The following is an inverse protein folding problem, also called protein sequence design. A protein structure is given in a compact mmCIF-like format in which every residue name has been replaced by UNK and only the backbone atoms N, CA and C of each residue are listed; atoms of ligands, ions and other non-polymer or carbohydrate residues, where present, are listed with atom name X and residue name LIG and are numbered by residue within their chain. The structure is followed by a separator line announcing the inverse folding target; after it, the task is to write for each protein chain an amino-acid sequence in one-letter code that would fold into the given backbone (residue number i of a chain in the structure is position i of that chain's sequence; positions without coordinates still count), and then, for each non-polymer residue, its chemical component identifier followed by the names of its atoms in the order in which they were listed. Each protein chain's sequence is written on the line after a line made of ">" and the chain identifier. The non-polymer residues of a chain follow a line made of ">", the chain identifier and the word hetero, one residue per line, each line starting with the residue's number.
data_IF_040118383924
#
_entry.id   IF_040118383924
#
_cell.length_a   1.000
_cell.length_b   1.000
_cell.length_c   1.000
_cell.angle_alpha   90.00
_cell.angle_beta   90.00
_cell.angle_gamma   90.00
#
_symmetry.space_group_name_H-M   'P 1'
#
loop_
_entity.id
_entity.type
_entity.pdbx_description
1 polymer ?
#
# COMPACT_ATOMS: atom_id res chain seq x y z
N UNK A 1 -25.14 -34.43 -6.13
CA UNK A 1 -23.92 -33.98 -6.19
C UNK A 1 -23.73 -32.95 -4.49
N UNK A 2 -24.16 -31.80 -4.54
CA UNK A 2 -23.68 -30.86 -3.15
C UNK A 2 -24.03 -31.74 -2.46
N UNK A 3 -24.64 -32.83 -1.70
CA UNK A 3 -24.56 -32.88 -0.62
C UNK A 3 -23.50 -34.36 -0.26
N UNK A 4 -23.57 -34.94 -1.20
CA UNK A 4 -22.26 -36.12 -1.46
C UNK A 4 -21.15 -35.12 -1.55
N UNK A 5 -20.88 -34.25 -1.94
CA UNK A 5 -20.03 -33.06 -1.71
C UNK A 5 -19.48 -32.66 -0.60
N UNK A 6 -20.50 -32.31 0.16
CA UNK A 6 -20.59 -31.93 1.61
C UNK A 6 -20.15 -32.83 2.60
N UNK A 7 -21.07 -34.55 2.79
CA UNK A 7 -20.67 -35.92 3.35
C UNK A 7 -19.19 -35.60 3.05
N UNK A 8 -18.13 -35.81 1.86
CA UNK A 8 -16.92 -35.82 1.25
C UNK A 8 -16.20 -34.94 1.63
N UNK A 9 -16.59 -33.49 1.85
CA UNK A 9 -15.59 -32.51 2.38
C UNK A 9 -15.76 -32.38 4.11
N UNK A 10 -16.57 -33.01 4.29
CA UNK A 10 -16.37 -33.05 6.11
C UNK A 10 -15.48 -34.49 6.81
N UNK A 11 -15.70 -35.55 5.70
CA UNK A 11 -14.61 -36.65 5.98
C UNK A 11 -13.23 -36.08 5.93
N UNK A 12 -13.39 -35.27 4.95
CA UNK A 12 -11.68 -35.12 4.52
C UNK A 12 -11.29 -33.87 5.61
N UNK A 13 -11.88 -32.52 5.80
CA UNK A 13 -11.57 -31.91 6.17
C UNK A 13 -12.03 -31.39 7.58
N UNK A 14 -12.87 -32.22 8.04
CA UNK A 14 -13.78 -31.69 9.35
C UNK A 14 -14.58 -30.60 9.37
N UNK A 15 -14.58 -30.12 11.06
CA UNK A 15 -15.36 -28.69 11.37
C UNK A 15 -14.74 -27.54 10.87
N UNK A 16 -14.60 -27.17 9.95
CA UNK A 16 -14.03 -25.80 9.61
C UNK A 16 -14.77 -24.89 8.56
N UNK A 17 -14.70 -23.60 9.15
CA UNK A 17 -15.50 -22.64 8.46
C UNK A 17 -15.48 -21.98 7.36
N UNK A 18 -16.48 -21.23 7.13
CA UNK A 18 -16.91 -21.01 5.51
C UNK A 18 -15.50 -19.58 5.24
N UNK A 19 -14.62 -19.64 5.96
CA UNK A 19 -13.57 -18.77 5.31
C UNK A 19 -12.55 -19.52 4.45
N UNK A 20 -12.50 -20.33 4.81
CA UNK A 20 -11.35 -21.44 3.73
C UNK A 20 -11.70 -21.36 2.77
N UNK A 21 -13.04 -22.25 2.67
CA UNK A 21 -13.05 -22.35 0.58
C UNK A 21 -13.36 -20.87 0.14
N UNK A 22 -13.32 -19.66 0.73
CA UNK A 22 -13.78 -18.31 0.17
C UNK A 22 -12.54 -18.21 -0.31
N UNK A 23 -11.39 -18.27 0.17
CA UNK A 23 -9.94 -18.02 0.01
C UNK A 23 -9.37 -18.81 -1.27
N UNK A 24 -9.74 -20.63 -1.34
CA UNK A 24 -9.92 -21.19 -1.90
C UNK A 24 -10.72 -19.89 -3.33
N UNK A 25 -11.58 -20.16 -3.44
CA UNK A 25 -12.54 -19.50 -4.73
C UNK A 25 -12.10 -18.58 -5.28
N UNK A 26 -11.31 -17.34 -4.63
CA UNK A 26 -10.32 -16.66 -4.88
C UNK A 26 -9.36 -16.45 -6.17
N UNK A 27 -8.40 -18.02 -5.64
CA UNK A 27 -7.68 -18.54 -6.69
C UNK A 27 -8.51 -19.21 -7.53
N UNK A 28 -9.15 -20.58 -8.08
CA UNK A 28 -10.08 -21.10 -8.49
C UNK A 28 -10.61 -19.96 -9.68
N UNK A 29 -11.18 -18.82 -9.32
CA UNK A 29 -11.89 -17.65 -9.87
C UNK A 29 -10.62 -17.03 -11.17
N UNK A 30 -9.18 -17.05 -9.96
CA UNK A 30 -8.03 -16.85 -11.56
C UNK A 30 -7.84 -17.52 -12.24
N UNK A 31 -7.92 -19.05 -11.97
CA UNK A 31 -7.75 -20.09 -12.97
C UNK A 31 -8.64 -20.24 -13.91
N UNK A 32 -9.85 -20.26 -13.88
CA UNK A 32 -10.91 -20.05 -14.14
C UNK A 32 -11.31 -18.68 -15.79
N UNK A 33 -10.46 -18.05 -14.83
CA UNK A 33 -10.64 -16.57 -15.41
C UNK A 33 -9.04 -16.47 -16.97
N UNK A 34 -8.37 -17.33 -16.41
CA UNK A 34 -6.99 -17.32 -17.68
C UNK A 34 -7.36 -18.59 -18.68
N UNK A 35 -8.19 -19.83 -18.38
CA UNK A 35 -8.70 -21.27 -18.82
C UNK A 35 -10.21 -21.14 -18.87
N UNK A 36 -11.09 -20.25 -19.73
CA UNK A 36 -12.31 -20.14 -19.39
C UNK A 36 -13.22 -21.16 -19.68
N UNK A 37 -12.61 -22.04 -20.98
CA UNK A 37 -12.97 -22.90 -21.51
C UNK A 37 -12.86 -24.46 -20.77
N UNK A 38 -11.97 -24.38 -19.97
CA UNK A 38 -11.99 -25.70 -19.02
C UNK A 38 -12.94 -25.70 -17.93
N UNK A 39 -13.87 -26.60 -17.79
CA UNK A 39 -14.65 -27.01 -17.32
C UNK A 39 -14.64 -27.28 -15.70
N UNK A 40 -13.81 -27.77 -15.50
CA UNK A 40 -12.96 -28.40 -14.32
C UNK A 40 -12.73 -26.70 -13.27
N UNK A 41 -12.55 -26.10 -13.84
CA UNK A 41 -12.25 -24.75 -12.68
C UNK A 41 -13.47 -24.05 -12.91
N UNK A 42 -14.42 -23.97 -13.65
CA UNK A 42 -15.65 -23.46 -13.31
C UNK A 42 -16.58 -24.65 -12.12
N UNK A 43 -15.93 -25.64 -12.36
CA UNK A 43 -16.66 -26.80 -11.17
C UNK A 43 -15.92 -26.77 -10.07
N UNK A 44 -14.71 -26.47 -9.71
CA UNK A 44 -13.94 -25.58 -8.13
C UNK A 44 -14.70 -24.69 -7.68
N UNK A 45 -15.43 -23.65 -8.62
CA UNK A 45 -15.41 -22.68 -7.84
C UNK A 45 -16.96 -23.10 -7.62
N UNK A 46 -17.66 -23.87 -8.08
CA UNK A 46 -18.66 -24.54 -7.89
C UNK A 46 -18.98 -24.90 -6.16
N UNK A 47 -18.25 -26.32 -6.30
CA UNK A 47 -17.81 -26.79 -5.17
C UNK A 47 -17.56 -25.73 -3.61
N UNK A 48 -16.85 -25.23 -4.15
CA UNK A 48 -15.86 -24.16 -2.68
C UNK A 48 -16.95 -23.32 -3.00
N UNK A 49 -17.78 -22.72 -3.52
CA UNK A 49 -19.09 -21.72 -3.05
C UNK A 49 -20.23 -22.47 -2.55
N UNK A 50 -20.55 -23.62 -3.03
CA UNK A 50 -21.39 -24.57 -1.89
C UNK A 50 -21.08 -24.87 -0.49
N UNK A 51 -19.47 -25.16 -0.49
CA UNK A 51 -18.96 -25.40 0.73
C UNK A 51 -18.70 -24.17 1.78
N UNK A 52 -18.51 -23.38 1.30
CA UNK A 52 -18.80 -22.29 2.07
C UNK A 52 -20.15 -21.47 2.31
N UNK A 53 -20.94 -21.91 1.77
CA UNK A 53 -22.59 -21.40 2.11
C UNK A 53 -22.85 -22.30 3.39
N UNK A 54 -22.97 -23.49 2.54
CA UNK A 54 -22.99 -24.43 4.00
C UNK A 54 -22.53 -24.46 5.44
N UNK A 55 -21.25 -23.93 5.44
CA UNK A 55 -20.35 -23.73 6.37
C UNK A 55 -20.71 -22.47 7.49
N UNK A 56 -21.29 -21.71 6.56
CA UNK A 56 -21.83 -20.37 6.85
C UNK A 56 -23.34 -20.94 7.62
N UNK A 57 -24.04 -21.70 7.48
CA UNK A 57 -25.29 -22.43 7.55
C UNK A 57 -26.63 -21.35 6.18
N UNK A 58 -25.77 -21.04 5.80
CA UNK A 58 -27.28 -19.78 4.22
C UNK A 58 -27.49 -21.29 3.45
N UNK A 59 -29.09 -20.59 3.54
CA UNK A 59 -29.53 -21.81 3.55
C UNK A 59 -30.10 -21.26 1.60
N UNK A 60 -30.64 -22.40 0.55
CA UNK A 60 -30.74 -21.95 -0.68
C UNK A 60 -32.20 -21.26 -0.46
N UNK A 61 -32.75 -21.09 0.32
CA UNK A 61 -33.88 -19.89 0.26
C UNK A 61 -33.78 -18.43 0.56
N UNK A 62 -32.73 -18.55 1.70
CA UNK A 62 -31.75 -17.47 1.97
C UNK A 62 -30.80 -16.75 0.78
N UNK A 63 -30.02 -17.52 -0.08
CA UNK A 63 -29.32 -16.83 -1.24
C UNK A 63 -29.76 -16.25 -2.16
N UNK A 64 -31.33 -17.24 -2.57
CA UNK A 64 -32.06 -17.24 -3.84
C UNK A 64 -32.98 -15.72 -3.23
N UNK A 65 -33.17 -15.15 -2.44
CA UNK A 65 -33.76 -14.06 -1.85
C UNK A 65 -32.54 -12.72 -1.58
N UNK A 66 -31.27 -13.13 -1.46
CA UNK A 66 -30.75 -11.80 -1.36
C UNK A 66 -30.45 -12.13 -2.99
N UNK A 67 -30.56 -12.90 -4.05
CA UNK A 67 -29.94 -12.80 -4.86
C UNK A 67 -31.17 -12.14 -5.63
N UNK A 68 -32.17 -12.53 -5.79
CA UNK A 68 -33.48 -11.16 -6.39
C UNK A 68 -33.57 -9.92 -5.72
N UNK A 69 -33.17 -9.95 -4.40
CA UNK A 69 -33.12 -8.40 -3.96
C UNK A 69 -31.95 -7.29 -4.83
N UNK A 70 -31.05 -8.28 -4.22
CA UNK A 70 -29.71 -7.42 -5.45
C UNK A 70 -29.37 -7.77 -6.55
N UNK A 71 -30.28 -8.42 -7.63
CA UNK A 71 -30.81 -8.31 -8.80
C UNK A 71 -31.40 -6.65 -8.93
N UNK A 72 -32.78 -7.06 -8.01
CA UNK A 72 -33.20 -5.30 -8.23
C UNK A 72 -32.44 -3.92 -8.15
N UNK A 73 -31.83 -3.96 -6.95
CA UNK A 73 -30.67 -3.25 -6.93
C UNK A 73 -29.58 -2.77 -8.03
N UNK A 74 -28.96 -4.07 -8.59
CA UNK A 74 -27.93 -3.96 -9.68
C UNK A 74 -28.91 -3.82 -11.17
N UNK A 75 -30.33 -3.69 -11.28
CA UNK A 75 -31.19 -3.22 -12.74
C UNK A 75 -31.23 -1.67 -12.44
N UNK A 76 -31.25 -0.53 -11.21
CA UNK A 76 -31.55 0.12 -11.10
C UNK A 76 -30.29 1.08 -10.97
N UNK A 77 -29.15 0.48 -11.11
CA UNK A 77 -27.62 1.12 -11.35
C UNK A 77 -27.32 2.08 -12.16
N UNK A 78 -26.51 2.88 -12.56
CA UNK A 78 -25.97 3.20 -13.57
C UNK A 78 -24.72 2.03 -14.17
N UNK A 79 -24.18 2.43 -15.30
CA UNK A 79 -22.57 1.30 -15.56
C UNK A 79 -22.14 1.72 -16.23
N UNK A 80 -20.94 1.84 -16.50
CA UNK A 80 -20.05 2.03 -17.45
C UNK A 80 -20.21 1.44 -18.68
N UNK A 81 -19.46 2.49 -19.82
CA UNK A 81 -19.36 1.26 -21.15
C UNK A 81 -18.95 -0.32 -20.66
N UNK A 82 -19.40 -1.20 -21.91
CA UNK A 82 -18.84 -2.17 -22.13
C UNK A 82 -17.37 -2.72 -22.17
N UNK A 83 -16.56 -2.51 -21.35
CA UNK A 83 -14.91 -3.30 -21.99
C UNK A 83 -15.26 -4.75 -21.60
N UNK A 84 -14.57 -5.45 -22.41
CA UNK A 84 -14.03 -6.96 -22.32
C UNK A 84 -12.83 -7.12 -21.52
N UNK A 85 -12.54 -8.65 -20.86
CA UNK A 85 -12.16 -8.46 -19.77
C UNK A 85 -12.02 -7.90 -18.45
N UNK A 86 -12.68 -7.11 -18.51
CA UNK A 86 -12.29 -6.24 -17.24
C UNK A 86 -13.51 -6.30 -16.39
N UNK A 87 -13.27 -6.05 -15.01
CA UNK A 87 -14.13 -5.93 -13.91
C UNK A 87 -15.34 -4.67 -14.09
N UNK A 88 -16.09 -4.74 -13.90
CA UNK A 88 -17.30 -3.23 -14.39
C UNK A 88 -17.81 -3.10 -12.93
N UNK A 89 -17.50 -1.91 -12.30
CA UNK A 89 -18.08 -1.35 -11.09
C UNK A 89 -19.06 0.07 -11.58
N UNK A 90 -19.87 -0.16 -10.26
CA UNK A 90 -20.85 0.69 -10.35
C UNK A 90 -20.83 2.34 -10.52
N UNK A 91 -21.22 3.26 -11.15
CA UNK A 91 -21.13 4.49 -10.74
C UNK A 91 -21.50 5.09 -9.69
N UNK A 92 -20.63 5.50 -8.60
CA UNK A 92 -21.44 6.10 -7.59
C UNK A 92 -21.08 7.45 -7.77
N UNK A 93 -22.65 8.18 -7.98
CA UNK A 93 -22.51 9.42 -8.10
C UNK A 93 -21.80 9.82 -6.54
N UNK A 94 -20.82 11.23 -7.20
CA UNK A 94 -20.27 12.56 -5.96
C UNK A 94 -20.85 12.99 -5.31
N UNK A 95 -21.53 13.58 -4.21
CA UNK A 95 -22.18 13.91 -3.78
C UNK A 95 -22.02 15.79 -4.24
N UNK A 96 -22.97 16.11 -4.94
CA UNK A 96 -22.93 17.34 -5.57
C UNK A 96 -21.90 18.54 -4.91
N UNK A 97 -21.04 19.38 -5.75
CA UNK A 97 -19.48 19.87 -5.04
C UNK A 97 -20.43 20.76 -3.86
N UNK A 98 -20.56 20.66 -2.54
CA UNK A 98 -20.86 21.39 -1.89
C UNK A 98 -20.24 22.71 -1.69
N UNK A 99 -20.57 23.62 -2.62
CA UNK A 99 -20.14 24.98 -2.95
C UNK A 99 -20.11 25.10 -1.25
N UNK A 100 -18.76 25.41 -0.70
CA UNK A 100 -18.47 25.92 0.67
C UNK A 100 -19.19 27.53 0.99
N UNK A 101 -20.22 27.39 1.26
CA UNK A 101 -21.13 27.99 1.63
C UNK A 101 -20.19 29.43 2.93
N UNK A 102 -19.51 30.20 2.86
CA UNK A 102 -18.72 31.47 3.29
C UNK A 102 -18.35 30.89 4.33
N UNK A 103 -17.05 29.94 5.05
CA UNK A 103 -16.25 29.95 6.36
C UNK A 103 -16.62 31.07 7.40
N UNK A 104 -18.23 30.53 8.11
CA UNK A 104 -17.93 31.04 9.62
C UNK A 104 -16.81 31.00 10.27
N UNK A 105 -16.48 32.23 10.65
CA UNK A 105 -15.04 32.04 11.37
C UNK A 105 -15.61 31.52 12.65
N UNK A 106 -14.23 30.68 13.00
CA UNK A 106 -14.63 29.45 13.57
C UNK A 106 -15.33 28.41 13.82
N UNK A 107 -15.03 27.24 13.74
CA UNK A 107 -15.85 26.37 13.79
C UNK A 107 -14.30 25.69 14.57
N UNK A 108 -15.01 25.28 16.25
CA UNK A 108 -13.89 24.55 16.30
C UNK A 108 -13.28 22.83 16.34
N UNK A 109 -12.00 22.70 16.03
CA UNK A 109 -11.44 22.13 15.00
C UNK A 109 -11.51 20.97 15.87
N UNK A 110 -12.41 20.18 14.73
CA UNK A 110 -12.77 18.43 14.68
C UNK A 110 -10.94 18.12 15.18
N UNK A 111 -10.70 17.24 15.77
CA UNK A 111 -9.91 16.39 16.36
C UNK A 111 -9.42 16.06 15.32
N UNK A 112 -8.55 16.23 14.82
CA UNK A 112 -8.07 15.01 13.52
C UNK A 112 -7.33 14.48 14.14
N UNK A 113 -7.25 13.16 14.63
CA UNK A 113 -6.28 12.07 15.08
C UNK A 113 -5.20 11.56 14.10
N UNK A 114 -4.02 11.12 14.24
CA UNK A 114 -2.75 11.21 13.49
C UNK A 114 -3.56 9.43 13.14
N UNK A 115 -3.63 9.04 12.51
CA UNK A 115 -3.89 7.55 11.80
C UNK A 115 -2.60 6.70 11.13
N UNK A 116 -2.10 5.69 12.07
CA UNK A 116 -0.56 6.04 11.87
C UNK A 116 -0.44 5.08 10.74
N UNK A 117 -0.96 4.42 10.33
CA UNK A 117 -0.92 3.44 9.50
C UNK A 117 -2.42 3.06 8.18
N UNK A 118 -1.91 3.77 7.41
CA UNK A 118 -3.63 3.28 6.20
C UNK A 118 -2.95 2.25 5.39
N UNK A 119 -3.22 1.12 5.09
CA UNK A 119 -2.78 -0.24 4.33
C UNK A 119 -3.91 -0.22 3.08
N UNK A 120 -3.06 -0.11 2.43
CA UNK A 120 -3.54 -0.49 1.05
C UNK A 120 -3.22 -1.74 0.25
N UNK A 121 -4.58 -2.20 -0.23
CA UNK A 121 -4.64 -3.51 -0.42
C UNK A 121 -4.47 -3.20 -2.38
N UNK A 122 -3.69 -3.85 -3.09
CA UNK A 122 -3.37 -3.12 -4.10
C UNK A 122 -3.26 -4.62 -5.12
N UNK A 123 -3.77 -4.80 -6.56
CA UNK A 123 -3.45 -5.91 -7.93
C UNK A 123 -1.90 -5.43 -8.21
N UNK A 124 -1.07 -6.68 -8.36
CA UNK A 124 0.08 -6.65 -8.85
C UNK A 124 0.42 -5.80 -10.20
N UNK A 125 -1.36 -4.87 -10.79
CA UNK A 125 -1.05 -4.43 -12.05
C UNK A 125 -0.68 -2.74 -11.27
N UNK A 126 -0.87 -3.08 -9.54
CA UNK A 126 -1.07 -1.39 -9.43
C UNK A 126 -1.80 -0.98 -8.73
N UNK A 127 -3.25 -1.43 -9.07
CA UNK A 127 -4.51 -0.47 -8.91
C UNK A 127 -4.71 -0.84 -7.48
N UNK A 128 -5.48 0.45 -6.93
CA UNK A 128 -5.68 0.01 -5.39
C UNK A 128 -6.77 -0.33 -5.53
N UNK A 129 -7.83 -1.59 -4.94
CA UNK A 129 -8.59 -2.23 -3.89
C UNK A 129 -10.07 -1.32 -3.11
N UNK A 130 -8.61 -1.17 -1.94
CA UNK A 130 -9.87 -0.62 -0.75
C UNK A 130 -8.19 -0.42 0.32
N UNK A 131 -8.77 0.65 1.35
CA UNK A 131 -7.71 0.96 2.12
C UNK A 131 -8.10 0.39 3.86
N UNK A 132 -7.60 0.05 4.52
CA UNK A 132 -7.43 0.02 6.13
C UNK A 132 -6.58 0.65 7.11
N UNK A 133 -7.07 1.35 8.21
CA UNK A 133 -6.14 1.72 9.10
C UNK A 133 -5.56 0.70 10.20
N UNK A 134 -5.94 -0.63 10.22
CA UNK A 134 -5.83 -1.86 10.73
C UNK A 134 -5.09 -2.60 10.41
N UNK A 135 -3.78 -3.22 10.74
CA UNK A 135 -2.48 -3.45 10.75
C UNK A 135 -2.69 -5.27 10.63
N UNK A 136 -3.79 -5.73 11.86
CA UNK A 136 -3.88 -7.08 11.35
C UNK A 136 -4.61 -7.56 10.28
N UNK A 137 -5.62 -6.58 9.86
CA UNK A 137 -6.40 -6.83 8.59
C UNK A 137 -5.32 -6.36 7.14
N UNK A 138 -4.15 -5.43 7.40
CA UNK A 138 -3.33 -5.74 6.34
C UNK A 138 -2.27 -6.76 6.77
N UNK A 139 -2.13 -7.54 7.71
CA UNK A 139 -1.37 -8.61 7.29
C UNK A 139 -1.94 -9.78 7.11
N UNK A 140 -3.87 -9.87 6.98
CA UNK A 140 -4.40 -10.64 6.66
C UNK A 140 -3.88 -10.82 5.41
N UNK A 141 -4.04 -8.97 4.83
CA UNK A 141 -4.27 -9.32 2.77
C UNK A 141 -2.76 -9.57 2.31
N UNK A 142 -1.62 -9.30 3.69
CA UNK A 142 -0.21 -9.93 2.65
C UNK A 142 -0.12 -11.60 2.95
N UNK A 143 -0.71 -12.12 3.44
CA UNK A 143 -0.34 -13.48 4.21
C UNK A 143 -1.77 -14.37 3.60
N UNK A 144 -2.74 -13.81 2.94
CA UNK A 144 -3.84 -14.80 2.20
C UNK A 144 -4.16 -14.52 1.06
N UNK A 145 -3.78 -13.84 0.44
CA UNK A 145 -4.13 -12.92 -1.23
C UNK A 145 -3.17 -13.45 -1.97
N UNK A 146 -2.87 -14.35 -3.37
CA UNK A 146 -2.27 -14.43 -4.11
C UNK A 146 -2.53 -13.36 -5.12
N UNK A 147 -1.45 -12.95 -5.78
CA UNK A 147 -2.35 -11.51 -6.64
C UNK A 147 -2.42 -10.04 -6.52
N UNK A 148 -2.00 -9.79 -5.24
CA UNK A 148 -2.29 -8.52 -4.34
C UNK A 148 -0.65 -8.58 -3.97
N UNK A 149 -0.39 -6.99 -3.90
CA UNK A 149 0.86 -6.72 -2.88
C UNK A 149 0.10 -5.68 -1.79
N UNK A 150 0.57 -5.51 -0.20
CA UNK A 150 -0.22 -4.72 0.57
C UNK A 150 1.14 -3.39 0.04
N UNK A 151 1.02 -2.46 -0.10
CA UNK A 151 1.33 -1.29 -0.05
C UNK A 151 1.09 -0.36 1.53
N UNK A 152 2.34 -0.26 2.50
CA UNK A 152 2.49 0.59 3.03
C UNK A 152 1.81 2.30 2.67
N UNK A 153 0.82 3.12 3.07
CA UNK A 153 0.79 4.30 2.35
C UNK A 153 1.09 4.80 2.98
N UNK A 154 2.29 5.90 2.57
CA UNK A 154 3.15 6.42 3.11
C UNK A 154 2.31 7.96 4.33
N UNK A 155 2.34 8.00 5.44
CA UNK A 155 2.26 9.19 6.44
C UNK A 155 1.94 10.23 5.80
N UNK A 156 0.43 10.70 6.13
CA UNK A 156 -0.54 12.44 5.27
C UNK A 156 0.53 13.33 5.19
N UNK A 157 1.48 13.18 6.68
CA UNK A 157 2.46 14.51 6.35
C UNK A 157 3.45 14.24 5.03
N UNK A 158 3.87 13.07 4.75
CA UNK A 158 4.70 13.06 3.41
C UNK A 158 3.94 13.32 2.41
N UNK A 159 2.88 13.17 2.33
CA UNK A 159 2.06 13.85 1.41
C UNK A 159 1.62 14.83 0.89
N UNK A 160 1.18 15.16 2.45
CA UNK A 160 1.62 17.20 2.54
C UNK A 160 3.07 17.59 1.97
N UNK A 161 3.57 16.98 2.65
CA UNK A 161 5.20 17.58 2.27
C UNK A 161 5.09 17.61 0.56
N UNK A 162 5.13 16.15 -0.16
CA UNK A 162 5.37 16.27 -1.44
C UNK A 162 4.45 17.29 -2.13
N UNK A 163 3.27 17.26 -1.96
CA UNK A 163 2.17 17.94 -2.42
C UNK A 163 2.77 19.54 -2.40
N UNK A 164 3.13 19.78 -0.98
CA UNK A 164 4.32 20.79 -0.71
C UNK A 164 5.02 21.43 -1.31
N UNK A 165 5.52 20.55 -1.86
CA UNK A 165 6.93 20.72 -2.60
C UNK A 165 8.05 20.85 -1.91
N UNK A 166 8.02 20.54 -0.22
CA UNK A 166 8.85 20.65 0.82
C UNK A 166 9.30 18.77 0.59
N UNK A 167 10.33 17.99 -0.42
CA UNK A 167 11.32 17.54 -0.34
C UNK A 167 11.97 17.88 1.42
N UNK A 168 12.12 17.01 1.63
CA UNK A 168 12.88 17.38 3.42
C UNK A 168 14.15 18.86 2.83
N UNK A 169 13.20 19.83 3.25
CA UNK A 169 14.70 21.17 3.11
C UNK A 169 15.62 20.99 4.00
N UNK A 170 16.61 20.42 3.17
CA UNK A 170 18.34 20.84 4.22
C UNK A 170 17.59 22.33 4.77
N UNK A 171 17.88 22.51 5.96
CA UNK A 171 17.52 23.80 6.54
C UNK A 171 19.00 24.93 6.24
N UNK A 172 18.45 25.97 5.94
CA UNK A 172 19.88 26.86 5.68
C UNK A 172 20.80 26.61 6.66
N UNK A 173 22.30 26.39 6.08
CA UNK A 173 23.11 26.43 6.94
C UNK A 173 23.46 24.77 7.40
N UNK A 174 22.73 23.75 6.42
CA UNK A 174 22.90 22.21 6.36
C UNK A 174 23.76 22.06 4.89
N UNK A 175 24.15 20.89 5.49
CA UNK A 175 24.63 20.13 3.33
C UNK A 175 24.20 18.76 3.49
N UNK A 176 23.59 18.02 2.84
CA UNK A 176 23.65 16.94 2.75
C UNK A 176 24.80 16.28 2.16
N UNK A 177 25.07 14.58 2.78
CA UNK A 177 26.30 14.42 2.77
C UNK A 177 26.07 12.86 3.38
N UNK A 178 26.89 12.02 2.32
CA UNK A 178 27.33 10.29 3.31
C UNK A 178 27.12 10.24 4.48
N UNK A 179 26.48 9.46 4.97
CA UNK A 179 26.52 8.67 6.58
C UNK A 179 28.21 8.64 6.98
N UNK A 180 28.26 7.86 5.97
CA UNK A 180 30.13 7.42 6.03
C UNK A 180 30.57 8.40 5.06
N UNK A 181 31.94 8.81 5.22
CA UNK A 181 32.63 9.42 4.37
C UNK A 181 32.90 8.58 3.04
N UNK A 182 33.10 9.34 1.82
CA UNK A 182 33.87 8.44 0.69
C UNK A 182 35.25 8.47 0.85
N UNK A 183 35.90 7.69 0.01
CA UNK A 183 36.96 7.68 -0.23
C UNK A 183 37.46 8.77 -0.85
N UNK A 184 37.13 9.76 -1.58
CA UNK A 184 37.46 11.60 -2.20
C UNK A 184 37.38 12.28 -0.88
N UNK A 185 36.40 12.42 -0.03
CA UNK A 185 35.99 12.69 1.53
C UNK A 185 37.88 12.25 1.98
N UNK A 186 38.06 11.35 2.15
CA UNK A 186 38.93 10.68 3.13
C UNK A 186 39.99 11.56 2.79
N UNK A 187 40.43 11.22 1.24
CA UNK A 187 41.32 12.04 0.73
C UNK A 187 41.61 13.42 0.70
N UNK A 188 40.64 14.25 0.68
CA UNK A 188 40.24 15.74 0.61
C UNK A 188 40.77 16.16 2.50
N UNK A 189 40.50 15.18 3.21
CA UNK A 189 40.88 15.19 4.39
C UNK A 189 42.29 15.11 4.73
N UNK A 190 42.92 14.64 4.28
CA UNK A 190 44.58 13.97 3.99
C UNK A 190 45.36 15.12 3.60
N UNK A 191 44.63 15.67 2.66
CA UNK A 191 45.32 16.70 1.70
C UNK A 191 45.07 18.19 2.30
N UNK A 192 44.51 17.95 3.11
CA UNK A 192 44.61 19.72 3.76
C UNK A 192 45.29 20.37 4.62
N UNK A 193 45.16 21.41 4.42
CA UNK A 193 46.16 22.39 4.88
C UNK A 193 45.53 22.75 6.60
N UNK A 194 45.73 21.71 7.01
CA UNK A 194 44.99 21.69 8.54
C UNK A 194 45.98 21.43 9.42
N UNK A 195 47.76 21.62 9.12
CA UNK A 195 48.10 21.30 10.74
C UNK A 195 49.26 22.98 10.71
N UNK A 196 49.18 23.51 11.53
CA UNK A 196 49.92 24.39 12.01
C UNK A 196 50.91 24.25 12.96
N UNK A 197 52.21 24.62 12.78
CA UNK A 197 53.68 24.69 13.63
C UNK A 197 53.40 25.77 14.61
N UNK A 198 53.68 25.75 15.66
CA UNK A 198 54.08 26.48 16.70
C UNK A 198 55.73 27.37 16.60
N UNK A 199 55.78 28.84 16.19
CA UNK A 199 57.19 29.15 15.82
C UNK A 199 58.33 29.69 16.80
N UNK A 200 57.48 29.12 17.89
CA UNK A 200 58.60 29.03 19.38
C UNK A 200 58.60 27.73 19.95
N UNK A 201 58.09 26.79 19.77
CA UNK A 201 57.65 25.31 20.05
C UNK A 201 57.65 24.52 19.15
N UNK A 202 58.60 23.38 18.21
CA UNK A 202 58.44 23.10 17.53
C UNK A 202 58.07 21.25 17.63
N UNK A 203 57.47 21.20 18.65
CA UNK A 203 56.86 19.91 19.68
C UNK A 203 55.65 20.28 19.58
N UNK A 204 55.03 21.13 19.42
CA UNK A 204 53.61 21.54 19.35
C UNK A 204 53.05 21.97 18.09
N UNK A 205 52.15 21.42 17.37
CA UNK A 205 51.34 21.67 16.27
C UNK A 205 50.09 21.93 16.52
N UNK A 206 48.85 22.75 16.40
CA UNK A 206 47.78 22.96 16.18
C UNK A 206 46.85 22.06 14.90
N UNK A 207 45.97 21.04 14.77
CA UNK A 207 45.13 20.78 13.82
C UNK A 207 43.88 21.68 13.99
N UNK A 208 43.77 22.06 12.57
CA UNK A 208 42.53 23.08 12.32
C UNK A 208 41.22 22.11 11.82
N UNK A 209 40.61 21.08 12.96
CA UNK A 209 39.60 20.54 12.20
C UNK A 209 38.50 21.11 11.34
N UNK A 210 38.33 22.69 11.58
CA UNK A 210 37.19 23.27 10.76
C UNK A 210 37.82 23.42 9.45
N UNK A 211 39.30 23.12 9.00
CA UNK A 211 39.58 23.00 7.69
C UNK A 211 39.35 21.46 6.93
N UNK A 212 39.92 20.80 7.58
CA UNK A 212 39.51 19.49 7.65
C UNK A 212 38.23 19.05 7.12
N UNK A 213 37.15 19.77 7.82
CA UNK A 213 35.71 19.48 7.60
C UNK A 213 34.87 20.16 6.15
N UNK A 214 35.82 21.46 5.77
CA UNK A 214 35.33 22.04 4.94
C UNK A 214 35.99 21.36 3.67
N UNK A 215 37.00 20.75 3.60
CA UNK A 215 37.79 19.73 2.41
C UNK A 215 37.12 18.60 2.18
N UNK A 216 36.43 17.77 3.44
CA UNK A 216 35.33 17.03 3.32
C UNK A 216 33.84 17.58 2.71
N UNK A 217 33.77 18.44 3.34
CA UNK A 217 32.44 19.00 2.72
C UNK A 217 32.78 19.56 0.95
N UNK A 218 33.50 20.07 0.43
CA UNK A 218 33.91 20.14 -0.55
C UNK A 218 34.35 19.03 -1.38
N UNK A 219 34.63 17.72 -1.08
CA UNK A 219 34.57 17.03 -1.64
C UNK A 219 33.88 15.55 -1.74
N UNK A 220 32.25 16.15 -0.75
CA UNK A 220 31.23 15.39 -0.87
C UNK A 220 30.35 15.43 -2.28
N UNK A 221 29.79 13.90 -2.41
CA UNK A 221 28.70 13.39 -3.67
C UNK A 221 27.91 14.73 -3.91
N UNK A 222 27.64 15.14 -4.67
CA UNK A 222 26.39 16.12 -4.81
C UNK A 222 25.01 15.20 -5.50
N UNK A 223 23.81 15.49 -5.44
CA UNK A 223 22.83 14.44 -5.94
C UNK A 223 22.86 15.45 -7.35
N UNK A 224 22.57 14.13 -7.99
CA UNK A 224 22.51 14.70 -9.77
C UNK A 224 20.86 15.45 -9.42
N UNK A 225 21.17 16.22 -10.13
CA UNK A 225 19.95 17.51 -10.50
C UNK A 225 19.34 16.67 -11.87
N UNK A 226 18.61 15.52 -11.30
CA UNK A 226 17.46 14.96 -12.61
C UNK A 226 16.38 15.97 -12.94
N UNK A 227 16.80 16.49 -14.71
CA UNK A 227 16.01 17.20 -15.32
C UNK A 227 14.68 16.38 -15.16
N UNK A 228 13.73 17.19 -14.68
CA UNK A 228 12.24 16.64 -14.77
C UNK A 228 11.81 16.53 -16.42
#
# INVERSE_FOLDING_TARGET
>A
MRREHAEWSDATFGDVGPVGPLKHLSKEALEAAAEPDDLSEWADMQFLLWDAQRRAGVTDEQITMAMVEKLAINKARQWPEPKDGEPRLHIKEQPAPVVPEECPAELPYAQVKAAADLYALCWQSGEVVTYTPDPEKATIWLNNYSGTCVQEYVKLERLQEALAGNSPVIPDGYALVPVEPTDEMIVAAMDSDDVTYNESDDTVFYVHHREIYKAMLAAAPKPETGHV
#
